data_IF_244876132538
#
_entry.id   IF_244876132538
#
_cell.length_a   1.000
_cell.length_b   1.000
_cell.length_c   1.000
_cell.angle_alpha   90.00
_cell.angle_beta   90.00
_cell.angle_gamma   90.00
#
_symmetry.space_group_name_H-M   'P 1'
#
loop_
_entity.id
_entity.type
_entity.pdbx_description
1 polymer ?
#
# COMPACT_ATOMS: atom_id res chain seq x y z
N UNK A 1 -15.24 21.04 -8.82
CA UNK A 1 -14.62 19.86 -9.62
C UNK A 1 -13.88 19.62 -8.15
N UNK A 2 -14.65 18.47 -8.12
CA UNK A 2 -14.07 17.52 -6.73
C UNK A 2 -12.53 16.78 -7.19
N UNK A 3 -11.56 17.12 -6.48
CA UNK A 3 -9.72 16.73 -7.14
C UNK A 3 -10.48 15.22 -6.53
N UNK A 4 -10.05 14.52 -7.38
CA UNK A 4 -10.33 13.13 -7.53
C UNK A 4 -9.13 13.13 -6.64
N UNK A 5 -8.89 12.89 -5.01
CA UNK A 5 -7.69 12.40 -4.31
C UNK A 5 -6.92 11.14 -4.94
N UNK A 6 -5.68 11.31 -5.94
CA UNK A 6 -4.88 10.45 -6.10
C UNK A 6 -5.06 9.46 -5.72
N UNK A 7 -5.84 7.86 -6.07
CA UNK A 7 -5.87 6.64 -5.31
C UNK A 7 -5.14 5.92 -5.03
N UNK A 8 -4.61 5.95 -3.58
CA UNK A 8 -3.92 5.81 -3.04
C UNK A 8 -3.71 4.57 -2.83
N UNK A 9 -3.07 3.34 -2.72
CA UNK A 9 -2.79 1.44 -3.18
C UNK A 9 -2.32 1.66 -1.50
N UNK A 10 -3.23 0.30 -0.88
CA UNK A 10 -2.49 0.03 0.09
C UNK A 10 -1.91 -1.49 -0.49
N UNK A 11 -0.80 -1.84 0.37
CA UNK A 11 0.27 -3.11 0.37
C UNK A 11 0.13 -3.13 1.93
N UNK A 12 0.08 -4.56 2.24
CA UNK A 12 0.12 -5.16 3.30
C UNK A 12 1.39 -5.74 3.02
N UNK A 13 2.08 -6.14 3.80
CA UNK A 13 3.56 -6.72 4.15
C UNK A 13 4.81 -6.30 3.28
N UNK A 14 5.90 -6.64 3.20
CA UNK A 14 6.85 -6.20 2.72
C UNK A 14 8.14 -7.58 2.05
N UNK A 15 7.11 -8.71 1.30
CA UNK A 15 7.88 -10.00 1.31
C UNK A 15 8.27 -9.84 -0.58
N UNK A 16 8.77 -10.29 -1.28
CA UNK A 16 9.12 -10.25 -2.57
C UNK A 16 7.60 -9.93 -3.30
N UNK A 17 6.74 -10.38 -3.38
CA UNK A 17 5.20 -10.05 -4.14
C UNK A 17 4.76 -8.99 -4.05
N UNK A 18 4.61 -8.30 -2.66
CA UNK A 18 4.65 -7.19 -2.11
C UNK A 18 5.51 -6.08 -2.70
N UNK A 19 6.89 -6.34 -2.61
CA UNK A 19 8.24 -5.02 -3.38
C UNK A 19 7.78 -5.18 -4.82
N UNK A 20 7.09 -6.04 -5.31
CA UNK A 20 6.70 -5.96 -6.57
C UNK A 20 5.64 -5.19 -7.22
N UNK A 21 4.66 -5.66 -6.42
CA UNK A 21 3.56 -4.36 -6.19
C UNK A 21 3.59 -3.33 -5.57
N UNK A 22 4.30 -2.68 -5.08
CA UNK A 22 4.87 -1.89 -4.17
C UNK A 22 5.70 -0.99 -5.64
N UNK A 23 6.58 -1.77 -6.65
CA UNK A 23 7.69 -0.51 -7.37
C UNK A 23 6.56 -0.83 -8.28
N UNK A 24 5.83 -1.72 -8.87
CA UNK A 24 4.44 -1.07 -9.47
C UNK A 24 3.96 0.08 -10.12
N UNK A 25 3.27 -0.26 -8.59
CA UNK A 25 1.91 1.12 -8.38
C UNK A 25 2.71 2.51 -8.39
N UNK A 26 3.95 2.78 -7.26
CA UNK A 26 4.88 3.65 -7.22
C UNK A 26 5.42 4.04 -8.38
N UNK A 27 5.37 3.33 -9.24
CA UNK A 27 5.98 3.40 -11.08
C UNK A 27 5.03 4.42 -11.89
N UNK A 28 3.81 3.62 -11.48
CA UNK A 28 2.61 4.17 -12.20
C UNK A 28 2.11 5.70 -11.83
N UNK A 29 3.14 6.25 -10.81
CA UNK A 29 2.24 7.48 -10.26
C UNK A 29 1.51 7.31 -9.24
N UNK A 30 0.91 6.52 -8.24
CA UNK A 30 0.08 6.26 -7.63
C UNK A 30 1.64 5.93 -6.15
N UNK A 31 0.43 7.07 -4.72
CA UNK A 31 0.94 6.83 -4.04
C UNK A 31 0.40 5.75 -3.52
N UNK A 32 1.86 4.92 -2.66
CA UNK A 32 1.76 3.67 -2.03
C UNK A 32 1.94 3.69 -0.73
N UNK A 33 0.73 3.06 0.32
CA UNK A 33 1.05 3.13 1.88
C UNK A 33 1.06 1.44 1.64
N UNK A 34 2.49 1.58 2.77
CA UNK A 34 2.93 -0.27 3.23
C UNK A 34 3.05 0.12 4.91
N UNK A 35 2.01 -1.36 4.87
CA UNK A 35 1.58 -1.58 6.25
C UNK A 35 2.31 -3.29 6.47
N UNK A 36 3.34 -2.89 7.31
CA UNK A 36 4.57 -4.41 8.04
C UNK A 36 4.59 -4.76 9.49
N UNK A 37 4.67 -6.07 9.98
CA UNK A 37 5.00 -6.12 11.18
C UNK A 37 6.75 -5.86 11.46
N UNK A 38 7.26 -5.61 10.32
CA UNK A 38 8.67 -5.63 10.46
C UNK A 38 8.92 -4.11 11.11
N UNK A 39 9.80 -4.40 12.08
CA UNK A 39 10.73 -2.71 12.70
C UNK A 39 11.16 -2.61 12.09
N UNK A 40 11.67 -2.70 11.07
CA UNK A 40 12.91 -1.91 9.96
C UNK A 40 12.26 -1.80 8.73
N UNK A 41 11.12 -1.80 8.53
CA UNK A 41 10.32 -1.92 6.79
C UNK A 41 10.52 -0.87 5.89
N UNK A 42 11.00 0.60 6.76
CA UNK A 42 11.28 1.46 6.19
C UNK A 42 12.98 1.52 5.16
N UNK A 43 13.77 0.78 6.02
CA UNK A 43 15.24 0.49 5.68
C UNK A 43 14.81 -0.64 4.74
N UNK A 44 14.10 -1.59 4.87
CA UNK A 44 13.95 -2.92 4.19
C UNK A 44 13.65 -2.25 2.72
N UNK A 45 12.29 -1.45 2.57
CA UNK A 45 12.00 -0.75 1.17
C UNK A 45 13.07 0.04 0.74
N UNK A 46 13.77 0.60 0.90
CA UNK A 46 15.31 1.57 0.89
C UNK A 46 16.14 0.70 0.41
N UNK A 47 16.59 -0.25 0.43
CA UNK A 47 17.72 -1.24 0.25
C UNK A 47 16.88 -2.12 -0.80
N UNK A 48 15.83 -2.40 -0.48
CA UNK A 48 15.07 -3.73 -1.59
C UNK A 48 14.60 -2.89 -3.39
N UNK A 49 13.37 -2.02 -3.01
CA UNK A 49 13.29 -0.88 -4.61
C UNK A 49 14.18 -0.74 -5.21
N UNK A 50 15.36 -0.85 -5.22
CA UNK A 50 16.45 -0.36 -6.19
C UNK A 50 16.35 -1.24 -6.99
N UNK A 51 16.46 -2.44 -6.50
CA UNK A 51 16.55 -3.66 -7.83
C UNK A 51 15.39 -4.00 -8.50
N UNK A 52 14.30 -3.18 -8.25
CA UNK A 52 13.40 -3.72 -9.31
C UNK A 52 12.90 -2.49 -10.21
N UNK A 53 13.77 -1.20 -9.87
CA UNK A 53 13.92 -0.08 -11.20
C UNK A 53 13.65 -0.39 -12.24
N UNK A 54 14.96 -1.18 -12.72
CA UNK A 54 15.25 -1.72 -14.13
C UNK A 54 14.31 -2.73 -14.77
N UNK A 55 13.69 -3.54 -14.12
CA UNK A 55 12.95 -4.23 -14.53
C UNK A 55 11.28 -4.18 -14.82
N UNK A 56 10.87 -2.73 -13.81
CA UNK A 56 9.54 -2.13 -14.51
C UNK A 56 8.80 -1.99 -16.17
N UNK A 57 7.68 -2.44 -15.86
CA UNK A 57 6.96 -2.56 -17.42
C UNK A 57 6.88 -1.26 -17.94
N UNK A 58 7.52 -0.48 -18.97
CA UNK A 58 7.53 1.46 -19.34
C UNK A 58 8.73 1.58 -18.98
N UNK A 59 9.92 0.41 -19.00
CA UNK A 59 11.42 1.28 -19.27
C UNK A 59 11.88 1.32 -17.37
N UNK A 60 13.09 1.47 -17.12
CA UNK A 60 13.83 2.17 -16.06
C UNK A 60 13.04 3.05 -15.55
N UNK A 61 13.09 3.11 -14.15
CA UNK A 61 12.35 3.93 -13.62
C UNK A 61 13.89 4.47 -12.17
N UNK A 62 14.10 5.98 -12.03
CA UNK A 62 14.69 6.14 -11.18
C UNK A 62 14.57 5.75 -9.63
N UNK A 63 15.46 5.18 -9.04
CA UNK A 63 14.66 4.40 -7.67
C UNK A 63 13.96 5.38 -6.51
N UNK A 64 14.72 6.59 -6.74
CA UNK A 64 14.13 7.95 -5.66
C UNK A 64 12.89 8.25 -6.13
N UNK A 65 12.53 7.87 -7.67
CA UNK A 65 10.95 8.21 -8.02
C UNK A 65 9.87 7.62 -7.39
N UNK A 66 10.29 6.00 -7.36
CA UNK A 66 9.41 5.13 -6.36
C UNK A 66 9.58 5.93 -5.15
N UNK A 67 10.29 5.21 -4.04
CA UNK A 67 10.39 5.41 -3.09
C UNK A 67 9.73 7.23 -2.66
N UNK A 68 9.79 7.90 -3.24
CA UNK A 68 9.34 8.96 -2.65
C UNK A 68 8.04 9.19 -2.79
N UNK A 69 6.97 7.79 -3.71
CA UNK A 69 5.79 8.05 -3.24
C UNK A 69 5.43 6.54 -2.47
N UNK A 70 6.51 6.10 -1.45
CA UNK A 70 6.15 5.24 -0.74
C UNK A 70 6.24 5.76 0.88
N UNK A 71 5.61 5.27 1.40
CA UNK A 71 5.06 5.67 2.59
C UNK A 71 4.59 4.62 3.79
N UNK A 72 5.39 4.30 4.81
CA UNK A 72 5.33 3.22 5.89
C UNK A 72 4.29 3.61 6.65
N UNK A 73 3.04 3.04 7.28
CA UNK A 73 2.14 2.90 8.54
C UNK A 73 1.90 1.96 9.25
N UNK A 74 1.76 2.11 10.64
CA UNK A 74 1.94 1.21 11.36
C UNK A 74 1.19 0.23 11.55
N UNK A 75 0.22 0.49 11.32
CA UNK A 75 -1.63 -0.48 11.41
C UNK A 75 -2.26 -0.64 10.22
N UNK A 76 -2.65 -2.19 9.36
CA UNK A 76 -3.35 -2.26 8.20
C UNK A 76 -4.64 -1.46 8.51
N UNK A 77 -5.05 -1.33 9.56
CA UNK A 77 -6.39 -0.76 9.51
C UNK A 77 -7.01 0.89 8.88
N UNK A 78 -5.85 1.63 9.18
CA UNK A 78 -5.58 2.87 8.41
C UNK A 78 -5.39 3.10 7.01
N UNK A 79 -5.12 1.87 6.81
CA UNK A 79 -4.64 2.19 5.19
C UNK A 79 -6.18 1.08 4.20
N UNK A 80 -7.25 0.58 4.97
CA UNK A 80 -8.39 -0.11 4.80
C UNK A 80 -9.36 0.80 4.91
N UNK A 81 -9.21 1.82 5.37
CA UNK A 81 -10.73 2.55 5.78
C UNK A 81 -10.76 3.56 4.15
N UNK A 82 -9.67 3.10 3.63
CA UNK A 82 -10.05 3.91 1.88
C UNK A 82 -10.90 2.81 1.18
N UNK A 83 -11.90 3.57 0.50
CA UNK A 83 -13.02 2.47 -0.55
C UNK A 83 -11.96 1.63 -1.31
N UNK A 84 -12.19 0.19 -0.87
CA UNK A 84 -11.74 -1.34 -1.74
C UNK A 84 -12.33 -1.91 -2.62
N UNK A 85 -11.73 -2.53 -3.17
CA UNK A 85 -12.22 -3.39 -4.78
C UNK A 85 -13.08 -4.29 -3.45
N UNK A 86 -14.70 -4.42 -4.07
CA UNK A 86 -15.44 -5.12 -3.83
C UNK A 86 -14.85 -6.89 -3.01
N UNK A 87 -14.09 -7.37 -3.80
CA UNK A 87 -13.28 -8.80 -3.50
C UNK A 87 -12.25 -8.14 -2.28
N UNK A 88 -11.84 -7.70 -1.66
CA UNK A 88 -11.27 -7.13 -0.56
C UNK A 88 -12.17 -6.97 0.75
N UNK A 89 -13.47 -6.06 0.43
CA UNK A 89 -14.67 -5.76 1.24
C UNK A 89 -15.16 -7.44 1.90
N UNK A 90 -15.56 -7.92 1.41
CA UNK A 90 -16.08 -9.33 2.02
C UNK A 90 -15.47 -9.84 2.96
N UNK A 91 -14.47 -10.16 2.82
CA UNK A 91 -13.38 -10.68 3.81
C UNK A 91 -12.65 -9.54 5.33
N UNK A 92 -13.34 -8.64 5.20
CA UNK A 92 -12.83 -7.52 6.19
C UNK A 92 -14.03 -7.38 6.44
N UNK A 93 -15.15 -7.53 6.22
CA UNK A 93 -16.70 -6.83 7.02
C UNK A 93 -16.92 -8.89 7.58
N UNK A 94 -16.51 -10.09 7.15
CA UNK A 94 -16.48 -10.64 7.98
C UNK A 94 -15.60 -11.20 8.97
N UNK A 95 -14.46 -10.77 9.10
CA UNK A 95 -13.24 -10.80 10.41
C UNK A 95 -14.12 -9.27 11.62
N UNK A 96 -14.90 -8.50 11.07
CA UNK A 96 -15.61 -7.51 12.00
C UNK A 96 -16.49 -7.82 13.18
N UNK A 97 -16.38 -7.93 14.37
CA UNK A 97 -16.64 -8.02 15.42
C UNK A 97 -18.34 -7.86 14.74
N UNK A 98 -19.54 -8.62 15.28
CA UNK A 98 -20.72 -7.93 15.00
C UNK A 98 -20.82 -6.86 16.21
N UNK A 99 -20.14 -7.20 17.50
CA UNK A 99 -20.33 -6.16 18.56
C UNK A 99 -19.87 -4.68 18.33
N UNK A 100 -18.60 -4.76 17.36
CA UNK A 100 -18.44 -3.00 17.13
C UNK A 100 -19.02 -1.98 16.66
N UNK A 101 -20.67 -2.14 16.35
CA UNK A 101 -21.17 -1.17 15.74
C UNK A 101 -21.47 -0.41 16.84
N UNK A 102 -21.32 0.62 16.79
CA UNK A 102 -21.53 2.21 17.65
C UNK A 102 -22.81 2.23 17.57
N UNK A 103 -22.94 1.82 18.89
CA UNK A 103 -24.90 1.87 19.65
C UNK A 103 -25.52 3.26 18.78
N UNK A 104 -26.60 2.60 18.20
CA UNK A 104 -27.51 3.80 17.87
C UNK A 104 -28.29 3.98 19.47
N UNK A 105 -28.08 5.69 19.72
CA UNK A 105 -28.71 5.99 20.53
C UNK A 105 -30.19 6.17 20.20
#
# INVERSE_FOLDING_TARGET
>A
MSRQTPRAVAVIGTGTIALGWIALFAATGRDVRVSSTRTDAREHLDAALPAYAASLPGGAREPREILARVRVVPEAGEVLSAPSHPYTRAPLAAEADPSDTPGEE
#
